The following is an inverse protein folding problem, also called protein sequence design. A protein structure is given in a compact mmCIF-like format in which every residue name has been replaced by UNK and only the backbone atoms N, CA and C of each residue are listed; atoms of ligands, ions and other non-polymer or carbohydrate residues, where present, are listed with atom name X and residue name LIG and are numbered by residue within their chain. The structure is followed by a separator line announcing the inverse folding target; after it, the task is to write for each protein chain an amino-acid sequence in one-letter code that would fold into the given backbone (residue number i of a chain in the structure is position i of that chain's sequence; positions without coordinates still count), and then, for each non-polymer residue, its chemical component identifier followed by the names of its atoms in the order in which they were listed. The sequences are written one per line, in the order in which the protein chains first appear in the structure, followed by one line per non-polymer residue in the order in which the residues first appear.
data_IF_129738342251
#
_entry.id   IF_129738342251
#
_cell.length_a   1.000
_cell.length_b   1.000
_cell.length_c   1.000
_cell.angle_alpha   90.00
_cell.angle_beta   90.00
_cell.angle_gamma   90.00
#
_symmetry.space_group_name_H-M   'P 1'
#
loop_
_entity.id
_entity.type
_entity.pdbx_description
1 polymer ?
#
# COMPACT_ATOMS: atom_id res chain seq x y z
N UNK A 1 -28.84 -7.42 6.38
CA UNK A 1 -27.42 -7.41 6.02
C UNK A 1 -27.73 -7.63 4.59
N UNK A 2 -27.29 -6.26 4.03
CA UNK A 2 -27.04 -5.55 2.51
C UNK A 2 -26.07 -5.88 1.87
N UNK A 3 -26.30 -6.73 0.81
CA UNK A 3 -24.90 -7.67 0.16
C UNK A 3 -25.00 -6.17 -0.99
N UNK A 4 -23.96 -5.94 -1.20
CA UNK A 4 -23.26 -4.74 -2.47
C UNK A 4 -22.41 -5.73 -2.98
N UNK A 5 -22.36 -5.97 -4.42
CA UNK A 5 -21.36 -6.74 -5.26
C UNK A 5 -20.09 -5.39 -5.46
N UNK A 6 -19.25 -5.01 -4.66
CA UNK A 6 -18.50 -3.89 -4.85
C UNK A 6 -17.26 -4.20 -4.04
N UNK A 7 -16.35 -4.25 -5.16
CA UNK A 7 -14.67 -4.90 -4.94
C UNK A 7 -13.92 -3.68 -4.05
N UNK A 8 -13.31 -4.75 -3.32
CA UNK A 8 -12.02 -3.90 -2.12
C UNK A 8 -11.05 -4.18 -2.44
N UNK A 9 -10.06 -3.51 -2.85
CA UNK A 9 -8.63 -3.61 -3.08
C UNK A 9 -7.56 -3.45 -1.77
N UNK A 10 -7.47 -4.54 -0.99
CA UNK A 10 -6.25 -3.86 0.35
C UNK A 10 -5.14 -4.77 -0.37
N UNK A 11 -4.06 -3.07 -0.16
CA UNK A 11 -3.28 -3.31 0.03
C UNK A 11 -1.99 -3.41 1.26
N UNK A 12 -0.63 -4.12 0.78
CA UNK A 12 -0.23 -5.07 2.04
C UNK A 12 1.02 -4.63 1.74
N UNK A 13 2.12 -3.70 2.37
CA UNK A 13 3.31 -3.78 2.34
C UNK A 13 3.89 -4.81 2.47
N UNK A 14 5.35 -5.36 1.54
CA UNK A 14 5.76 -6.16 1.41
C UNK A 14 7.42 -6.00 2.25
N UNK A 15 8.13 -7.11 2.38
CA UNK A 15 9.92 -6.95 2.92
C UNK A 15 10.61 -5.85 2.34
N UNK A 16 10.54 -5.32 1.01
CA UNK A 16 11.08 -4.41 0.28
C UNK A 16 10.93 -2.71 1.00
N UNK A 17 9.80 -2.53 1.19
CA UNK A 17 9.32 -1.30 2.07
C UNK A 17 10.09 -1.43 3.41
N UNK A 18 10.49 -2.04 3.86
CA UNK A 18 10.67 -2.24 5.40
C UNK A 18 12.08 -1.92 5.49
N UNK A 19 12.33 -2.60 4.14
CA UNK A 19 14.00 -2.70 3.98
C UNK A 19 14.38 -0.92 3.37
N UNK A 20 13.51 0.05 2.51
CA UNK A 20 13.48 1.29 2.61
C UNK A 20 13.87 2.02 2.95
N UNK A 21 12.99 1.77 4.63
CA UNK A 21 12.44 2.82 5.64
C UNK A 21 13.17 3.01 6.81
N UNK A 22 14.09 1.48 6.91
CA UNK A 22 15.68 1.49 7.81
C UNK A 22 16.48 2.61 7.09
N UNK A 23 16.54 2.79 5.69
CA UNK A 23 17.64 3.52 4.79
C UNK A 23 17.10 4.87 5.29
N UNK A 24 16.46 5.11 5.17
CA UNK A 24 15.37 6.38 5.54
C UNK A 24 15.92 6.87 6.41
N UNK A 25 15.58 5.66 7.63
CA UNK A 25 16.33 6.32 8.61
C UNK A 25 17.41 6.41 9.49
N UNK A 26 18.25 5.45 8.44
CA UNK A 26 19.41 5.94 8.44
C UNK A 26 20.21 7.16 8.34
N UNK A 27 19.68 7.35 7.04
CA UNK A 27 20.23 8.83 6.28
C UNK A 27 19.62 9.96 7.44
N UNK A 28 18.84 9.86 8.14
CA UNK A 28 18.03 11.02 8.56
C UNK A 28 18.96 11.35 10.10
N UNK A 29 19.82 9.72 10.60
CA UNK A 29 20.70 10.22 11.53
C UNK A 29 19.39 9.68 12.85
N UNK A 30 18.49 9.19 12.53
CA UNK A 30 17.71 8.76 13.54
C UNK A 30 18.28 7.59 14.19
N UNK A 31 18.65 7.51 15.63
CA UNK A 31 18.95 6.40 16.30
C UNK A 31 19.45 4.80 15.40
N UNK A 32 20.08 3.98 15.56
CA UNK A 32 19.22 2.63 15.27
C UNK A 32 18.91 1.64 16.25
N UNK A 33 19.17 2.16 17.50
CA UNK A 33 18.17 1.32 18.83
C UNK A 33 16.72 2.02 18.52
N UNK A 34 16.12 2.87 17.93
CA UNK A 34 14.51 3.35 17.75
C UNK A 34 14.12 2.48 16.54
N UNK A 35 15.07 2.09 15.48
CA UNK A 35 14.84 1.16 14.91
C UNK A 35 14.44 -0.78 14.92
N UNK A 36 14.96 -0.58 15.90
CA UNK A 36 14.69 -2.11 16.63
C UNK A 36 13.64 -2.06 17.28
N UNK A 37 12.60 -1.20 17.34
CA UNK A 37 11.57 -1.52 18.38
C UNK A 37 10.77 -0.38 17.52
N UNK A 38 10.76 -0.80 15.72
CA UNK A 38 9.67 -0.61 15.12
C UNK A 38 8.65 -1.96 14.82
N UNK A 39 7.56 -2.06 15.42
CA UNK A 39 6.62 -3.53 15.18
C UNK A 39 6.64 -3.25 14.16
N UNK A 40 7.57 -3.53 12.94
CA UNK A 40 6.43 -3.64 11.78
C UNK A 40 5.42 -5.14 11.52
N UNK A 41 5.61 -5.55 12.80
CA UNK A 41 3.35 -6.45 12.33
C UNK A 41 2.56 -5.39 12.57
N UNK A 42 2.80 -3.95 13.00
CA UNK A 42 1.61 -2.98 13.21
C UNK A 42 1.81 -2.84 11.45
N UNK A 43 2.84 -2.38 10.89
CA UNK A 43 2.16 -1.76 9.51
C UNK A 43 1.69 -2.91 8.56
N UNK A 44 1.83 -4.35 8.92
CA UNK A 44 1.23 -5.53 8.33
C UNK A 44 -0.29 -6.02 9.14
N UNK A 45 -0.78 -5.16 10.06
CA UNK A 45 -2.24 -4.99 10.54
C UNK A 45 -2.77 -3.82 10.13
N UNK A 46 -1.79 -2.97 10.14
CA UNK A 46 -2.49 -1.74 9.46
C UNK A 46 -2.82 -1.12 7.97
N UNK A 47 -2.92 -2.56 7.24
CA UNK A 47 -2.84 -2.21 5.95
C UNK A 47 -4.09 -1.24 5.20
N UNK A 48 -4.02 -0.66 4.29
CA UNK A 48 -4.58 -0.14 3.65
C UNK A 48 -5.98 -0.41 2.63
N UNK A 49 -7.39 -0.56 2.68
CA UNK A 49 -8.26 -0.63 2.12
C UNK A 49 -8.87 0.48 1.30
N UNK A 50 -8.86 0.15 0.13
CA UNK A 50 -9.73 0.78 -1.46
C UNK A 50 -10.78 0.22 -1.58
N UNK A 51 -12.22 1.30 -1.81
CA UNK A 51 -13.24 0.84 -2.10
C UNK A 51 -12.98 1.59 -3.87
N UNK A 52 -13.37 -0.18 -4.67
CA UNK A 52 -12.95 0.37 -5.63
C UNK A 52 -14.68 0.85 -6.62
N UNK A 53 -14.42 1.84 -7.91
CA UNK A 53 -15.70 2.08 -8.25
C UNK A 53 -16.94 1.18 -8.37
N UNK A 54 -18.03 1.74 -8.27
CA UNK A 54 -19.37 0.56 -8.52
C UNK A 54 -18.97 0.13 -10.18
N UNK A 55 -18.35 0.77 -11.08
CA UNK A 55 -18.42 0.51 -12.01
C UNK A 55 -17.27 -0.44 -12.31
N UNK A 56 -16.68 -0.92 -11.58
CA UNK A 56 -15.58 -2.18 -11.46
C UNK A 56 -16.58 -3.50 -11.19
N UNK A 57 -16.75 -3.90 -12.48
CA UNK A 57 -18.01 -5.35 -12.33
C UNK A 57 -16.92 -6.47 -12.53
N UNK A 58 -15.56 -6.64 -12.69
CA UNK A 58 -14.87 -7.99 -12.89
C UNK A 58 -13.20 -7.74 -12.43
N UNK A 59 -12.87 -8.85 -11.97
CA UNK A 59 -11.19 -9.15 -11.83
C UNK A 59 -10.42 -8.45 -12.92
N UNK A 60 -10.30 -8.41 -14.16
CA UNK A 60 -9.97 -7.88 -15.25
C UNK A 60 -9.83 -6.72 -15.04
N UNK A 61 -11.41 -5.87 -14.67
CA UNK A 61 -11.31 -4.14 -14.53
C UNK A 61 -10.29 -3.78 -13.52
N UNK A 62 -10.76 -4.58 -12.35
CA UNK A 62 -9.70 -4.54 -11.08
C UNK A 62 -8.34 -4.44 -11.36
N UNK A 63 -7.71 -5.22 -11.93
CA UNK A 63 -6.04 -5.20 -12.52
C UNK A 63 -6.33 -4.12 -13.49
N UNK A 64 -7.20 -3.57 -14.18
CA UNK A 64 -6.76 -2.70 -15.05
C UNK A 64 -7.21 -1.05 -13.85
N UNK A 65 -8.10 -1.15 -13.29
CA UNK A 65 -7.59 0.15 -12.33
C UNK A 65 -6.34 0.19 -11.68
N UNK A 66 -5.78 -1.16 -11.03
CA UNK A 66 -5.12 -0.88 -9.96
C UNK A 66 -3.76 -0.16 -11.16
N UNK A 67 -3.57 -0.71 -12.32
CA UNK A 67 -2.20 0.02 -13.37
C UNK A 67 -2.46 0.87 -13.89
N UNK A 68 -3.64 1.71 -13.61
CA UNK A 68 -4.03 3.17 -14.03
C UNK A 68 -3.66 3.72 -12.72
N UNK A 69 -3.93 3.82 -11.73
CA UNK A 69 -3.91 4.16 -10.68
C UNK A 69 -2.92 3.81 -9.70
N UNK A 70 -1.94 3.06 -10.38
CA UNK A 70 -0.39 2.83 -9.89
C UNK A 70 0.00 3.58 -9.11
N UNK A 71 0.35 4.88 -9.67
CA UNK A 71 0.85 5.90 -9.10
C UNK A 71 0.67 6.71 -8.01
N UNK A 72 -0.91 6.71 -7.99
CA UNK A 72 -1.54 7.52 -6.88
C UNK A 72 -1.52 6.47 -5.77
N UNK A 73 -1.60 5.13 -5.74
CA UNK A 73 -1.82 4.20 -4.70
C UNK A 73 -0.38 3.87 -4.17
N UNK A 74 0.32 3.96 -4.79
CA UNK A 74 1.82 3.81 -4.40
C UNK A 74 2.18 5.19 -3.37
N UNK A 75 2.04 6.29 -4.08
CA UNK A 75 2.29 7.44 -3.20
C UNK A 75 1.67 7.94 -2.11
N UNK A 76 0.17 6.95 -1.99
CA UNK A 76 -0.31 7.12 -0.67
C UNK A 76 -0.20 6.69 0.24
N UNK A 77 0.38 5.44 -0.23
CA UNK A 77 1.37 4.52 0.46
C UNK A 77 2.43 4.79 1.41
N UNK A 78 3.62 5.53 0.20
CA UNK A 78 4.26 5.53 0.62
C UNK A 78 3.95 6.99 1.89
N UNK A 79 3.03 8.00 1.70
CA UNK A 79 3.09 9.02 2.76
C UNK A 79 2.34 8.51 3.79
N UNK A 80 2.08 7.56 4.51
CA UNK A 80 1.93 6.97 5.55
C UNK A 80 2.86 6.36 6.75
N UNK A 81 4.00 5.95 5.38
CA UNK A 81 5.32 6.02 6.48
C UNK A 81 6.04 7.16 6.42
N UNK A 82 6.56 7.34 5.18
CA UNK A 82 7.33 9.04 5.56
C UNK A 82 6.80 10.25 4.39
N UNK A 83 5.93 10.85 5.15
CA UNK A 83 5.27 12.02 4.52
C UNK A 83 6.45 13.33 4.17
N UNK A 84 7.63 12.92 4.19
CA UNK A 84 8.87 13.84 3.39
C UNK A 84 9.11 12.95 1.78
N UNK A 85 8.75 13.58 1.11
CA UNK A 85 8.34 13.40 -0.55
C UNK A 85 10.31 13.22 -1.15
N UNK A 86 11.09 14.48 -0.66
CA UNK A 86 12.58 13.79 -0.75
C UNK A 86 13.00 12.94 -0.50
N UNK A 87 12.77 11.79 -0.01
CA UNK A 87 13.29 10.57 0.91
C UNK A 87 12.28 9.49 0.21
N UNK A 88 11.24 9.56 -0.58
CA UNK A 88 10.38 8.78 -1.67
C UNK A 88 11.82 8.22 -2.83
N UNK A 89 11.42 6.98 -2.98
CA UNK A 89 12.28 6.30 -4.19
C UNK A 89 11.76 7.04 -5.56
N UNK A 90 12.84 7.85 -5.89
CA UNK A 90 12.64 8.69 -7.11
C UNK A 90 11.97 8.08 -8.41
N UNK A 91 12.28 6.74 -8.75
CA UNK A 91 11.28 6.15 -9.79
C UNK A 91 9.97 5.19 -9.34
N UNK A 92 9.08 6.04 -9.59
CA UNK A 92 7.24 5.67 -9.25
C UNK A 92 6.92 5.07 -10.33
N UNK A 93 6.80 3.45 -10.30
CA UNK A 93 6.53 2.68 -11.34
C UNK A 93 5.19 1.92 -11.01
N UNK A 94 4.46 0.96 -11.87
CA UNK A 94 3.83 0.12 -11.45
C UNK A 94 4.95 -0.94 -11.24
N UNK A 95 5.64 -1.64 -11.78
CA UNK A 95 6.83 -2.50 -11.53
C UNK A 95 7.26 -2.26 -9.63
N UNK A 96 7.66 -1.03 -9.63
CA UNK A 96 8.19 -0.52 -8.13
C UNK A 96 6.76 -1.00 -7.00
N UNK A 97 6.08 -0.70 -7.66
CA UNK A 97 4.65 -0.91 -6.68
C UNK A 97 4.16 -2.08 -6.54
N UNK A 98 4.55 -3.43 -7.64
CA UNK A 98 4.16 -4.49 -7.08
C UNK A 98 5.21 -5.26 -6.63
N UNK A 99 6.36 -4.43 -6.87
CA UNK A 99 7.63 -4.95 -5.90
C UNK A 99 7.62 -5.28 -3.97
N UNK A 100 6.93 -3.37 -4.02
CA UNK A 100 6.79 -3.39 -2.94
C UNK A 100 5.85 -3.63 -2.04
N UNK A 101 4.60 -4.07 -2.72
CA UNK A 101 3.19 -4.36 -2.36
C UNK A 101 2.35 -5.60 -2.68
N UNK A 102 1.58 -5.93 -1.67
CA UNK A 102 1.00 -7.27 -2.53
C UNK A 102 -0.87 -6.80 -2.44
N UNK A 103 -1.39 -6.99 -3.29
CA UNK A 103 -3.07 -6.73 -3.11
C UNK A 103 -3.43 -8.33 -3.21
N UNK A 104 -4.75 -7.70 -2.45
CA UNK A 104 -5.82 -8.90 -2.35
C UNK A 104 -6.99 -8.20 -2.73
N UNK A 105 -7.97 -8.72 -3.49
CA UNK A 105 -9.01 -7.84 -4.30
C UNK A 105 -10.51 -8.90 -3.77
N UNK A 106 -10.84 -8.34 -2.97
CA UNK A 106 -12.56 -9.22 -2.63
C UNK A 106 -13.79 -8.72 -3.22
N UNK A 107 -14.36 -9.30 -3.68
CA UNK A 107 -15.54 -8.92 -4.43
C UNK A 107 -17.01 -8.28 -3.98
N UNK A 108 -17.03 -8.87 -2.55
CA UNK A 108 -17.69 -8.55 -1.76
C UNK A 108 -17.74 -8.05 -0.30
N UNK A 109 -18.56 -6.49 0.27
CA UNK A 109 -18.65 -6.02 0.74
C UNK A 109 -19.84 -6.43 1.78
N UNK A 110 -20.37 -7.01 3.18
CA UNK A 110 -21.02 -7.14 3.89
C UNK A 110 -21.19 -6.17 5.15
N UNK A 111 -22.69 -5.56 5.11
CA UNK A 111 -22.84 -4.15 6.29
C UNK A 111 -24.11 -5.11 6.86
N UNK A 112 -23.85 -4.66 8.58
CA UNK A 112 -25.06 -5.07 9.05
C UNK A 112 -25.54 -4.30 10.22
#
# INVERSE_FOLDING_TARGET
MDVKQQYVLIVKPKSPVKEWLKKVFILKNELPGKIEHIDFSLFERDSTVYLLPSSVNSMNECTLFIQKEAIAILEFELEQFIQDKSLWPQERSFTLLTEWFDFEVYPQILTF
#
